data_IF_805630729232
#
_entry.id   IF_805630729232
#
_cell.length_a   1.000
_cell.length_b   1.000
_cell.length_c   1.000
_cell.angle_alpha   90.00
_cell.angle_beta   90.00
_cell.angle_gamma   90.00
#
_symmetry.space_group_name_H-M   'P 1'
#
loop_
_entity.id
_entity.type
_entity.pdbx_description
1 polymer ?
#
# COMPACT_ATOMS: atom_id res chain seq x y z
N UNK A 1 -14.46 -6.01 -13.98
CA UNK A 1 -13.41 -5.09 -13.94
C UNK A 1 -12.32 -4.42 -15.09
N UNK A 2 -11.73 -5.97 -15.93
CA UNK A 2 -11.33 -5.49 -16.51
C UNK A 2 -11.54 -4.34 -17.86
N UNK A 3 -12.88 -4.18 -18.15
CA UNK A 3 -13.34 -3.68 -19.09
C UNK A 3 -13.39 -2.13 -18.57
N UNK A 4 -13.05 -1.83 -17.57
CA UNK A 4 -12.92 -0.68 -16.73
C UNK A 4 -11.84 -0.09 -16.55
N UNK A 5 -11.06 -1.05 -16.09
CA UNK A 5 -9.61 -0.41 -15.41
C UNK A 5 -8.61 -1.16 -16.35
N UNK A 6 -8.79 -1.69 -17.64
CA UNK A 6 -7.64 -2.00 -18.55
C UNK A 6 -7.48 -2.05 -20.14
N UNK A 7 -8.89 -1.60 -20.00
CA UNK A 7 -8.92 -1.33 -21.79
C UNK A 7 -9.58 -0.36 -22.02
N UNK A 8 -9.81 0.57 -21.20
CA UNK A 8 -9.38 2.52 -21.65
C UNK A 8 -8.44 2.63 -21.43
N UNK A 9 -8.13 3.70 -22.20
CA UNK A 9 -6.81 4.52 -22.64
C UNK A 9 -6.39 5.43 -21.30
N UNK A 10 -7.31 5.86 -20.44
CA UNK A 10 -7.34 7.06 -19.98
C UNK A 10 -6.76 6.16 -18.40
N UNK A 11 -7.14 5.34 -18.53
CA UNK A 11 -6.29 4.14 -17.30
C UNK A 11 -4.74 3.68 -17.64
N UNK A 12 -3.70 4.59 -17.28
CA UNK A 12 -2.41 4.15 -17.60
C UNK A 12 -1.37 3.21 -16.67
N UNK A 13 -1.82 2.74 -15.19
CA UNK A 13 -1.19 2.58 -14.48
C UNK A 13 0.14 3.15 -14.45
N UNK A 14 0.09 3.97 -13.82
CA UNK A 14 1.62 4.78 -13.82
C UNK A 14 2.62 3.64 -13.35
N UNK A 15 2.24 2.88 -12.38
CA UNK A 15 3.64 1.82 -12.35
C UNK A 15 4.25 0.95 -12.89
N UNK A 16 3.77 0.62 -14.28
CA UNK A 16 3.57 -0.11 -15.13
C UNK A 16 4.89 0.61 -16.18
N UNK A 17 4.80 2.03 -16.31
CA UNK A 17 5.49 2.33 -17.14
C UNK A 17 7.17 2.26 -16.89
N UNK A 18 7.66 2.65 -15.90
CA UNK A 18 9.35 2.27 -15.66
C UNK A 18 9.61 0.50 -15.89
N UNK A 19 8.60 -0.13 -15.69
CA UNK A 19 9.13 -1.64 -16.18
C UNK A 19 8.69 -1.22 -17.39
N UNK A 20 7.90 -1.04 -18.29
CA UNK A 20 8.17 -1.25 -19.40
C UNK A 20 9.06 -0.43 -20.50
N UNK A 21 9.33 0.53 -19.66
CA UNK A 21 11.06 1.02 -20.48
C UNK A 21 11.70 0.69 -19.64
N UNK A 22 12.34 0.12 -18.72
CA UNK A 22 13.38 -1.12 -18.45
C UNK A 22 13.45 -2.33 -19.46
N UNK A 23 12.00 -3.15 -19.95
CA UNK A 23 12.22 -4.03 -20.56
C UNK A 23 12.27 -3.55 -22.08
N UNK A 24 12.00 -2.77 -22.96
CA UNK A 24 12.29 -1.85 -23.93
C UNK A 24 13.73 -1.86 -23.81
N UNK A 25 14.23 -1.27 -22.89
CA UNK A 25 15.66 -0.64 -23.13
C UNK A 25 16.29 -2.12 -22.76
N UNK A 26 16.33 -3.11 -22.69
CA UNK A 26 17.01 -4.21 -21.98
C UNK A 26 16.49 -5.03 -23.80
N UNK A 27 15.20 -5.24 -24.44
CA UNK A 27 14.96 -6.10 -25.69
C UNK A 27 15.28 -5.00 -26.41
N UNK A 28 14.95 -4.22 -27.00
CA UNK A 28 15.15 -3.32 -28.63
C UNK A 28 16.40 -3.10 -29.06
N UNK A 29 16.58 -3.34 -29.94
CA UNK A 29 18.26 -3.07 -30.85
C UNK A 29 18.22 -1.80 -30.71
N UNK A 30 19.54 -1.43 -30.07
CA UNK A 30 19.99 -0.04 -30.33
C UNK A 30 19.57 0.77 -32.01
N UNK A 31 18.83 1.39 -32.43
CA UNK A 31 18.53 1.94 -33.33
C UNK A 31 19.00 3.18 -33.04
N UNK A 32 20.49 3.40 -33.03
CA UNK A 32 20.89 5.31 -32.89
C UNK A 32 20.26 6.14 -32.25
N UNK A 33 19.93 5.98 -31.26
CA UNK A 33 18.81 6.90 -30.06
C UNK A 33 19.73 6.94 -29.16
N UNK A 34 21.37 7.92 -29.34
CA UNK A 34 22.07 8.46 -28.66
C UNK A 34 21.15 9.30 -27.46
N UNK A 35 21.16 9.22 -26.04
CA UNK A 35 20.60 10.32 -25.21
C UNK A 35 21.40 11.61 -25.79
N UNK A 36 20.49 12.27 -26.69
CA UNK A 36 21.62 13.74 -27.45
C UNK A 36 22.30 14.58 -26.61
N UNK A 37 21.77 14.84 -25.26
CA UNK A 37 22.43 15.56 -24.29
C UNK A 37 23.54 15.09 -23.34
N UNK A 38 24.09 13.48 -23.30
CA UNK A 38 25.10 12.60 -23.30
C UNK A 38 25.73 12.29 -24.23
N UNK A 39 25.63 11.82 -24.99
CA UNK A 39 26.33 10.80 -26.39
C UNK A 39 26.60 9.42 -25.89
N UNK A 40 25.41 9.29 -25.04
CA UNK A 40 25.53 7.85 -24.20
C UNK A 40 24.49 7.06 -24.54
N UNK A 41 24.21 5.54 -24.65
CA UNK A 41 23.83 4.61 -25.32
C UNK A 41 22.50 4.21 -23.86
N UNK A 42 21.25 4.11 -24.14
CA UNK A 42 20.04 3.66 -22.81
C UNK A 42 20.97 3.04 -22.20
N UNK A 43 21.12 1.86 -22.68
CA UNK A 43 22.27 0.91 -22.10
C UNK A 43 23.19 0.79 -20.90
N UNK A 44 23.79 1.85 -21.30
CA UNK A 44 25.20 2.34 -20.79
C UNK A 44 24.67 3.33 -19.66
N UNK A 45 23.99 4.08 -19.69
CA UNK A 45 23.23 5.17 -18.63
C UNK A 45 22.89 3.80 -17.47
N UNK A 46 21.62 2.99 -18.13
CA UNK A 46 20.92 2.39 -16.79
C UNK A 46 22.61 1.77 -15.89
N UNK A 47 23.18 0.94 -16.60
CA UNK A 47 24.09 0.25 -15.88
C UNK A 47 25.35 1.37 -14.95
N UNK A 48 25.16 2.49 -15.62
CA UNK A 48 25.93 3.45 -14.64
C UNK A 48 25.24 3.45 -13.63
N UNK A 49 23.44 4.09 -13.68
CA UNK A 49 22.53 4.49 -12.67
C UNK A 49 22.15 3.66 -11.79
N UNK A 50 22.04 2.25 -12.23
CA UNK A 50 22.11 1.14 -11.09
C UNK A 50 23.44 0.79 -10.33
N UNK A 51 24.84 0.90 -10.88
CA UNK A 51 25.97 0.83 -10.23
C UNK A 51 26.14 2.01 -9.28
N UNK A 52 26.01 2.97 -9.27
CA UNK A 52 25.42 4.22 -8.40
C UNK A 52 24.75 4.20 -7.41
N UNK A 53 23.44 3.61 -7.84
CA UNK A 53 22.62 3.30 -6.67
C UNK A 53 22.62 2.35 -5.67
N UNK A 54 23.34 1.26 -6.37
CA UNK A 54 23.76 0.30 -5.92
C UNK A 54 25.34 0.50 -4.12
N UNK A 55 26.02 1.55 -5.01
CA UNK A 55 27.11 1.81 -4.14
C UNK A 55 26.48 3.05 -3.33
N UNK A 56 25.23 3.93 -3.62
CA UNK A 56 25.01 4.75 -2.65
C UNK A 56 24.01 4.09 -1.25
N UNK A 57 23.81 2.77 -1.80
CA UNK A 57 22.65 2.60 -0.36
C UNK A 57 23.11 2.46 0.25
N UNK A 58 24.87 1.81 0.35
CA UNK A 58 25.46 1.13 1.40
C UNK A 58 25.53 2.77 2.36
N UNK A 59 25.82 4.11 1.58
CA UNK A 59 26.33 5.62 2.57
C UNK A 59 24.80 5.51 3.53
N UNK A 60 23.57 5.66 3.04
CA UNK A 60 22.43 5.84 4.32
C UNK A 60 22.71 4.38 5.26
N UNK A 61 22.29 3.47 4.52
CA UNK A 61 21.73 2.39 4.88
C UNK A 61 23.26 1.67 6.31
N UNK A 62 24.17 2.01 5.55
CA UNK A 62 25.32 1.17 7.51
C UNK A 62 26.49 2.49 7.17
N UNK A 63 27.03 2.96 6.74
CA UNK A 63 28.27 3.79 6.72
C UNK A 63 28.01 5.42 7.50
N UNK A 64 26.78 6.26 7.28
CA UNK A 64 26.18 7.02 7.92
C UNK A 64 24.60 6.97 8.02
N UNK A 65 23.97 6.30 8.81
CA UNK A 65 22.81 6.36 9.11
C UNK A 65 21.80 7.20 9.39
N UNK A 66 22.96 8.62 9.49
CA UNK A 66 22.26 9.73 9.95
C UNK A 66 21.42 10.57 9.06
N UNK A 67 21.71 10.11 7.59
CA UNK A 67 21.46 10.41 6.25
C UNK A 67 19.59 9.55 5.81
N UNK A 68 19.54 9.15 6.59
CA UNK A 68 18.38 8.58 6.35
C UNK A 68 16.88 9.57 6.83
N UNK A 69 17.44 10.39 7.85
CA UNK A 69 16.54 11.40 8.36
C UNK A 69 17.45 12.19 9.06
N UNK A 70 17.55 13.55 8.80
CA UNK A 70 18.35 14.06 9.13
C UNK A 70 17.53 15.78 9.52
N UNK A 71 17.66 15.87 10.39
CA UNK A 71 16.62 17.14 11.04
C UNK A 71 17.19 18.32 11.27
N UNK A 72 18.41 19.25 10.22
CA UNK A 72 19.04 19.88 10.62
C UNK A 72 18.49 21.30 11.46
N UNK A 73 17.06 21.65 11.60
CA UNK A 73 16.89 23.01 12.61
C UNK A 73 16.72 21.99 14.00
N UNK A 74 16.45 21.08 14.08
CA UNK A 74 16.58 19.90 15.66
C UNK A 74 18.23 19.82 16.32
N UNK A 75 18.89 19.63 14.95
CA UNK A 75 20.40 20.50 15.65
C UNK A 75 20.87 21.53 16.29
N UNK A 76 20.11 22.32 15.78
CA UNK A 76 20.73 23.75 16.68
C UNK A 76 20.43 24.06 17.43
N UNK A 77 19.33 23.32 18.50
CA UNK A 77 19.01 23.46 19.72
C UNK A 77 18.39 22.34 20.33
N UNK A 78 18.88 21.03 20.22
CA UNK A 78 18.49 19.78 20.98
C UNK A 78 17.93 20.00 22.05
N UNK A 79 17.87 20.89 23.07
CA UNK A 79 17.16 20.90 24.10
C UNK A 79 16.09 21.41 24.50
N UNK A 80 15.75 22.39 22.80
CA UNK A 80 14.09 22.86 23.14
C UNK A 80 13.13 22.15 22.12
N UNK A 81 12.34 22.33 23.21
CA UNK A 81 11.36 20.69 23.09
C UNK A 81 10.29 21.30 22.04
N UNK A 82 9.94 22.58 22.08
CA UNK A 82 9.37 22.92 21.01
C UNK A 82 10.17 23.10 19.24
N UNK A 83 11.14 23.44 19.69
CA UNK A 83 11.79 23.22 18.33
C UNK A 83 11.64 21.55 17.74
N UNK A 84 11.90 20.65 18.30
CA UNK A 84 11.87 19.13 18.28
C UNK A 84 10.37 18.65 18.40
N UNK A 85 9.42 18.94 18.61
CA UNK A 85 8.14 18.96 18.25
C UNK A 85 7.67 19.45 16.84
N UNK A 86 8.23 20.59 16.30
CA UNK A 86 7.60 21.27 15.33
C UNK A 86 8.92 20.40 13.91
N UNK A 87 9.61 20.18 14.35
CA UNK A 87 10.88 19.82 13.05
C UNK A 87 11.32 18.76 13.32
N UNK A 88 11.24 18.29 14.45
CA UNK A 88 11.77 16.76 14.18
C UNK A 88 10.76 15.78 13.53
N UNK A 89 12.05 14.48 13.00
CA UNK A 89 11.86 13.11 12.26
C UNK A 89 10.44 12.97 12.82
N UNK A 90 10.67 12.38 13.95
CA UNK A 90 9.25 11.82 15.45
C UNK A 90 8.13 13.14 15.77
N UNK A 91 8.25 14.47 15.54
CA UNK A 91 7.82 15.46 15.46
C UNK A 91 6.74 15.32 14.44
N UNK A 92 5.79 16.78 14.42
CA UNK A 92 5.18 17.34 13.66
C UNK A 92 6.25 17.28 12.04
N UNK A 93 7.27 17.59 11.76
CA UNK A 93 8.06 17.30 10.48
C UNK A 93 7.56 18.55 9.71
N UNK A 94 7.41 19.57 10.56
CA UNK A 94 7.19 21.11 9.48
C UNK A 94 7.99 21.27 8.87
N UNK A 95 8.92 21.70 9.08
CA UNK A 95 10.21 21.76 8.39
C UNK A 95 11.68 21.18 8.84
N UNK A 96 12.76 21.25 7.68
CA UNK A 96 14.15 20.98 8.18
C UNK A 96 13.93 19.74 8.28
N UNK A 97 13.21 18.71 7.85
CA UNK A 97 13.55 17.40 7.93
C UNK A 97 13.95 17.04 6.33
N UNK A 98 14.97 16.73 6.52
CA UNK A 98 15.78 15.89 5.18
C UNK A 98 16.22 14.36 4.93
N UNK A 99 15.46 13.84 4.16
CA UNK A 99 15.96 12.49 3.99
C UNK A 99 16.53 12.09 2.85
N UNK A 100 17.83 11.79 2.68
CA UNK A 100 18.67 11.07 1.44
C UNK A 100 18.38 9.97 1.58
N UNK A 101 18.36 9.19 1.81
CA UNK A 101 17.60 7.46 1.66
C UNK A 101 16.57 7.43 1.27
N UNK A 102 16.52 6.61 0.16
CA UNK A 102 15.80 6.56 -0.96
C UNK A 102 14.94 4.92 -0.40
N UNK A 103 14.98 4.47 0.44
CA UNK A 103 14.25 3.41 1.14
C UNK A 103 13.24 3.68 1.97
N UNK A 104 13.71 5.49 2.72
CA UNK A 104 13.18 5.88 3.85
C UNK A 104 11.69 6.93 3.04
N UNK A 105 12.42 7.52 1.89
CA UNK A 105 11.27 7.96 0.82
C UNK A 105 10.22 7.30 0.45
N UNK A 106 10.72 6.35 0.01
CA UNK A 106 9.97 5.08 -0.46
C UNK A 106 8.78 4.72 0.24
N UNK A 107 9.25 4.72 1.45
CA UNK A 107 8.72 4.13 2.75
C UNK A 107 7.52 5.25 3.14
N UNK A 108 7.74 6.26 2.91
CA UNK A 108 6.95 7.19 3.39
C UNK A 108 5.74 7.68 2.20
N UNK A 109 6.33 7.98 0.99
CA UNK A 109 5.68 8.42 -0.03
C UNK A 109 5.10 7.69 -1.12
N UNK A 110 5.32 6.26 -0.99
CA UNK A 110 5.52 5.61 -2.23
C UNK A 110 6.26 5.95 -3.58
N UNK A 111 6.47 5.42 -4.40
CA UNK A 111 7.91 6.16 -5.40
C UNK A 111 7.15 7.60 -6.57
N UNK A 112 7.92 8.79 -5.45
CA UNK A 112 7.59 9.79 -6.35
C UNK A 112 8.04 9.78 -7.63
N UNK A 113 8.87 8.90 -7.98
CA UNK A 113 8.64 9.12 -10.05
C UNK A 113 7.80 8.73 -10.79
N UNK A 114 6.73 8.07 -10.10
CA UNK A 114 5.58 7.08 -10.66
C UNK A 114 4.68 7.77 -10.17
N UNK A 115 4.30 8.35 -9.35
CA UNK A 115 3.07 9.56 -8.99
C UNK A 115 3.73 10.23 -10.05
N UNK A 116 2.22 10.81 -10.79
CA UNK A 116 2.22 12.12 -11.81
C UNK A 116 2.23 13.23 -10.81
N UNK A 117 2.66 14.71 -11.27
CA UNK A 117 2.81 15.72 -11.04
C UNK A 117 1.72 16.44 -10.18
N UNK A 118 0.83 16.44 -10.93
CA UNK A 118 -0.83 16.99 -10.40
C UNK A 118 -0.74 16.66 -9.24
N UNK A 119 -0.82 14.95 -8.94
CA UNK A 119 -1.05 14.19 -7.68
C UNK A 119 -0.40 14.60 -6.28
N UNK A 120 0.73 14.81 -6.85
CA UNK A 120 1.84 15.24 -5.65
C UNK A 120 1.88 16.56 -5.00
N UNK A 121 0.90 17.46 -6.07
CA UNK A 121 0.96 18.98 -5.80
C UNK A 121 -0.33 18.61 -4.71
N UNK A 122 -1.40 17.90 -5.02
CA UNK A 122 -2.61 17.79 -3.98
C UNK A 122 -1.87 16.69 -3.13
N UNK A 123 -1.53 15.97 -2.63
CA UNK A 123 -0.76 15.41 -1.63
C UNK A 123 -0.22 16.31 -1.00
N UNK A 124 0.91 17.28 -1.59
CA UNK A 124 1.66 18.26 -0.99
C UNK A 124 0.34 18.92 -0.03
N UNK A 125 -0.52 19.55 -0.58
CA UNK A 125 -1.19 20.79 -0.07
C UNK A 125 -2.47 20.00 0.76
N UNK A 126 -2.44 18.64 1.00
CA UNK A 126 -3.68 17.46 2.00
C UNK A 126 -2.37 17.49 2.99
N UNK A 127 -1.31 17.46 2.98
CA UNK A 127 -0.13 17.14 3.87
C UNK A 127 -0.32 18.64 4.98
N UNK A 128 0.03 19.40 4.19
CA UNK A 128 0.29 20.72 4.67
C UNK A 128 -0.73 21.12 5.01
N UNK A 129 -1.93 21.07 4.79
CA UNK A 129 -3.13 21.46 5.41
C UNK A 129 -3.82 20.59 6.49
N UNK A 130 -3.13 19.13 6.82
CA UNK A 130 -3.47 18.48 7.76
C UNK A 130 -2.23 18.33 8.95
N UNK A 131 -1.57 17.81 8.57
CA UNK A 131 -0.18 17.65 9.23
C UNK A 131 0.63 19.08 10.00
N UNK A 132 0.53 20.28 9.12
CA UNK A 132 1.12 21.33 9.59
C UNK A 132 0.33 22.70 10.23
N UNK A 133 -1.02 22.46 9.82
CA UNK A 133 -2.10 23.08 10.38
C UNK A 133 -3.25 22.73 11.09
N UNK A 134 -3.86 21.74 10.73
CA UNK A 134 -4.84 21.27 11.79
C UNK A 134 -4.62 20.28 12.79
N UNK A 135 -3.39 19.62 12.54
CA UNK A 135 -2.29 18.93 13.54
C UNK A 135 -2.13 19.98 15.13
N UNK A 136 -1.08 20.95 14.39
CA UNK A 136 -0.40 21.42 15.89
C UNK A 136 -1.54 22.60 15.70
N UNK A 137 -2.83 23.08 15.71
CA UNK A 137 -3.81 23.66 16.08
C UNK A 137 -4.58 22.73 17.33
N UNK A 138 -5.02 21.76 16.51
CA UNK A 138 -5.58 20.87 17.33
C UNK A 138 -4.53 20.36 18.88
N UNK A 139 -3.12 19.91 19.04
CA UNK A 139 -2.74 19.84 20.17
C UNK A 139 -2.64 21.13 20.93
N UNK A 140 -2.28 22.35 20.21
CA UNK A 140 -1.89 23.07 21.21
C UNK A 140 -3.24 23.95 21.96
N UNK A 141 -4.49 23.44 21.06
CA UNK A 141 -5.54 24.14 21.68
C UNK A 141 -6.11 23.44 22.58
N UNK A 142 -5.57 21.81 22.98
CA UNK A 142 -6.12 20.54 23.70
C UNK A 142 -7.63 20.49 22.99
N UNK A 143 -7.93 20.08 22.07
CA UNK A 143 -9.07 19.74 21.37
C UNK A 143 -9.05 18.13 21.32
N UNK A 144 -10.42 17.72 22.36
CA UNK A 144 -10.58 16.34 22.47
C UNK A 144 -9.62 15.72 23.81
N UNK A 145 -8.78 16.33 24.53
CA UNK A 145 -7.67 16.08 25.38
C UNK A 145 -6.29 15.56 24.69
N UNK A 146 -6.10 16.15 23.49
CA UNK A 146 -4.94 15.74 22.38
C UNK A 146 -3.54 16.27 23.16
N UNK A 147 -3.90 17.30 23.82
CA UNK A 147 -2.37 17.77 24.71
C UNK A 147 -1.66 16.50 25.70
N UNK A 148 -2.18 15.64 25.92
CA UNK A 148 -1.50 14.77 26.62
C UNK A 148 -0.97 13.59 25.90
N UNK A 149 -1.57 13.63 24.56
CA UNK A 149 -1.04 12.46 23.79
C UNK A 149 0.35 12.68 22.92
N UNK A 150 1.04 11.34 23.02
CA UNK A 150 2.91 11.77 22.58
C UNK A 150 2.43 12.31 21.19
N UNK A 151 3.45 13.17 20.40
CA UNK A 151 3.39 13.87 18.50
C UNK A 151 4.74 12.40 18.30
N UNK A 152 4.09 11.77 17.23
CA UNK A 152 4.63 10.66 16.28
C UNK A 152 4.09 10.76 15.28
N UNK A 153 4.69 11.59 13.81
CA UNK A 153 4.07 11.34 12.72
C UNK A 153 4.94 10.13 11.79
N UNK A 154 5.88 9.47 12.35
CA UNK A 154 6.52 8.36 11.49
C UNK A 154 6.01 6.94 12.29
N UNK A 155 5.31 7.10 13.16
CA UNK A 155 4.07 5.90 13.58
C UNK A 155 2.94 6.19 13.49
N UNK A 156 2.60 5.76 11.96
CA UNK A 156 1.12 5.55 11.91
C UNK A 156 0.43 4.25 12.40
N UNK A 157 1.40 3.38 12.52
CA UNK A 157 0.90 1.95 13.34
C UNK A 157 1.24 1.89 14.60
N UNK A 158 1.21 3.16 15.62
CA UNK A 158 1.52 2.57 16.95
C UNK A 158 0.36 1.75 17.01
N UNK A 159 0.42 0.19 17.86
CA UNK A 159 -0.07 -0.87 18.21
C UNK A 159 -1.57 -0.74 18.46
N UNK A 160 -2.55 -1.15 17.72
CA UNK A 160 -3.69 -1.21 18.40
C UNK A 160 -3.75 -2.68 19.13
N UNK A 161 -3.37 -3.12 19.03
CA UNK A 161 -2.98 -4.54 19.80
C UNK A 161 -1.67 -4.89 20.35
N UNK A 162 -1.79 -5.38 21.38
CA UNK A 162 -0.41 -5.98 22.47
C UNK A 162 0.06 -6.94 22.09
N UNK A 163 1.17 -7.21 22.18
CA UNK A 163 2.19 -8.52 21.59
C UNK A 163 1.16 -9.45 22.06
N UNK A 164 0.55 -9.67 23.21
CA UNK A 164 -0.72 -10.64 23.49
C UNK A 164 -0.99 -10.91 23.09
N UNK A 165 -2.17 -9.94 21.94
CA UNK A 165 -3.18 -10.03 21.29
C UNK A 165 -4.17 -9.28 21.60
N UNK A 166 -4.27 -8.88 22.74
CA UNK A 166 -5.13 -7.61 23.67
C UNK A 166 -5.71 -6.52 22.79
N UNK A 167 -6.65 -5.75 22.80
CA UNK A 167 -6.86 -4.45 22.78
C UNK A 167 -5.89 -3.91 23.79
N UNK A 168 -5.40 -2.30 23.63
CA UNK A 168 -4.97 -1.86 24.20
C UNK A 168 -6.16 -1.20 25.73
N UNK A 169 -7.07 -2.18 26.31
CA UNK A 169 -8.37 -1.40 26.85
C UNK A 169 -8.04 -2.53 28.33
N UNK A 170 -7.43 -3.01 28.55
CA UNK A 170 -7.93 -3.83 30.19
C UNK A 170 -6.51 -3.99 30.77
N UNK A 171 -5.76 -2.78 31.10
CA UNK A 171 -5.18 -2.50 32.42
C UNK A 171 -4.75 -1.02 32.80
N UNK A 172 -4.92 -1.25 34.69
CA UNK A 172 -4.94 -0.01 35.78
C UNK A 172 -3.82 0.76 35.26
N UNK A 173 -2.76 0.45 34.56
CA UNK A 173 -1.40 0.45 34.80
C UNK A 173 -1.50 0.91 32.73
N UNK A 174 -1.52 2.39 33.23
CA UNK A 174 -0.73 3.62 32.15
C UNK A 174 0.40 3.27 32.26
N UNK A 175 1.06 2.94 29.94
CA UNK A 175 2.10 3.48 29.74
C UNK A 175 2.45 3.52 28.22
N UNK A 176 1.48 2.97 27.86
CA UNK A 176 1.70 3.67 25.57
C UNK A 176 0.18 3.96 25.76
N UNK A 177 0.43 5.54 25.66
CA UNK A 177 -0.81 6.29 24.92
C UNK A 177 -0.60 6.12 23.19
N UNK A 178 -1.31 5.79 22.86
CA UNK A 178 -1.65 6.20 20.79
C UNK A 178 -1.38 7.13 20.71
N UNK A 179 -0.10 7.42 20.00
CA UNK A 179 0.22 9.29 19.21
C UNK A 179 -0.90 9.90 18.96
N UNK A 180 -1.07 10.98 18.46
CA UNK A 180 -2.00 11.67 18.08
C UNK A 180 -2.33 11.90 16.61
N UNK A 181 -0.97 11.01 16.10
CA UNK A 181 -0.91 11.30 14.34
C UNK A 181 -1.84 9.91 14.28
N UNK A 182 -2.12 8.59 14.12
CA UNK A 182 -2.85 7.27 14.22
C UNK A 182 -4.22 8.13 14.16
N UNK A 183 -4.34 8.48 14.83
CA UNK A 183 -5.76 9.53 15.28
C UNK A 183 -6.55 10.61 14.00
N UNK A 184 -5.81 10.94 14.35
CA UNK A 184 -5.57 11.85 12.48
C UNK A 184 -6.08 11.55 11.73
N UNK A 185 -4.98 10.34 11.54
CA UNK A 185 -4.63 9.65 9.93
C UNK A 185 -5.82 8.42 9.93
N UNK A 186 -6.61 8.57 10.75
CA UNK A 186 -7.83 7.52 10.78
C UNK A 186 -9.01 8.16 10.69
N UNK A 187 -9.28 9.66 11.02
CA UNK A 187 -9.90 10.81 9.95
C UNK A 187 -10.10 10.68 9.17
N UNK A 188 -8.63 11.14 8.42
CA UNK A 188 -8.39 11.36 7.39
C UNK A 188 -8.81 10.23 6.31
N UNK A 189 -8.87 8.85 6.75
CA UNK A 189 -9.20 7.93 5.60
C UNK A 189 -10.71 7.70 5.64
N UNK A 190 -11.18 7.96 7.03
CA UNK A 190 -12.87 7.82 6.64
C UNK A 190 -13.42 9.05 5.93
N UNK A 191 -12.65 10.25 5.67
CA UNK A 191 -12.95 11.40 4.82
C UNK A 191 -12.66 11.16 3.34
N UNK A 192 -11.44 10.28 2.97
CA UNK A 192 -11.17 10.09 2.19
C UNK A 192 -12.05 8.85 1.33
N UNK A 193 -12.67 7.76 1.74
CA UNK A 193 -13.45 6.92 1.57
C UNK A 193 -14.57 7.47 1.30
N UNK A 194 -15.23 8.61 1.74
CA UNK A 194 -16.69 8.95 1.43
C UNK A 194 -16.13 9.89 0.59
N UNK A 195 -15.52 10.66 0.35
CA UNK A 195 -14.70 11.32 -1.14
C UNK A 195 -14.46 10.43 -2.03
N UNK A 196 -13.84 9.35 -2.01
CA UNK A 196 -13.99 8.56 -2.78
C UNK A 196 -14.77 7.87 -3.98
N UNK A 197 -16.19 7.56 -2.38
CA UNK A 197 -17.47 7.23 -3.24
C UNK A 197 -18.02 8.25 -3.45
N UNK A 198 -18.11 9.02 -2.95
CA UNK A 198 -19.01 10.58 -3.92
C UNK A 198 -18.29 10.90 -5.23
N UNK A 199 -17.34 11.11 -4.91
CA UNK A 199 -16.02 11.28 -6.51
C UNK A 199 -15.90 10.33 -7.39
N UNK A 200 -16.19 9.25 -7.44
CA UNK A 200 -16.69 8.02 -8.25
C UNK A 200 -17.56 8.15 -8.99
N UNK A 201 -18.76 8.44 -8.13
CA UNK A 201 -20.37 8.15 -8.44
C UNK A 201 -20.63 9.36 -9.65
N UNK A 202 -20.06 10.68 -8.31
CA UNK A 202 -20.64 11.63 -9.57
C UNK A 202 -19.77 11.88 -10.69
N UNK A 203 -18.55 11.78 -11.03
CA UNK A 203 -17.61 12.13 -12.09
C UNK A 203 -17.19 10.88 -13.02
N UNK A 204 -17.73 10.10 -12.30
CA UNK A 204 -16.70 8.69 -13.14
C UNK A 204 -18.50 7.69 -12.81
N UNK A 205 -19.45 7.70 -12.59
CA UNK A 205 -20.41 7.25 -12.20
C UNK A 205 -21.33 6.59 -13.90
N UNK A 206 -21.04 7.98 -14.72
CA UNK A 206 -21.91 7.61 -16.61
C UNK A 206 -21.23 7.20 -17.04
N UNK A 207 -19.63 7.13 -16.74
CA UNK A 207 -18.66 6.33 -17.82
C UNK A 207 -18.48 4.67 -17.67
N UNK A 208 -18.83 4.59 -15.95
CA UNK A 208 -18.69 3.25 -15.91
C UNK A 208 -19.99 2.47 -16.46
N UNK A 209 -21.35 3.12 -16.04
CA UNK A 209 -22.42 2.99 -16.78
C UNK A 209 -22.01 2.30 -18.11
N UNK A 210 -22.04 3.50 -19.09
CA UNK A 210 -21.73 3.36 -20.36
C UNK A 210 -20.65 2.12 -20.40
N UNK A 211 -19.57 1.70 -20.01
CA UNK A 211 -18.68 0.89 -20.14
C UNK A 211 -18.87 -0.90 -20.03
N UNK A 212 -20.27 -0.77 -18.82
CA UNK A 212 -21.21 -1.59 -18.77
C UNK A 212 -21.96 -1.97 -19.73
N UNK A 213 -23.09 -1.02 -20.25
CA UNK A 213 -23.43 -0.96 -21.34
C UNK A 213 -23.01 -1.51 -22.36
N UNK A 214 -22.05 -0.89 -22.82
CA UNK A 214 -21.12 -0.98 -24.62
C UNK A 214 -20.78 -2.61 -24.80
N UNK A 215 -21.56 -2.93 -25.65
CA UNK A 215 -20.93 -3.91 -26.20
C UNK A 215 -19.79 -3.95 -26.59
N UNK A 216 -18.75 -5.75 -26.45
CA UNK A 216 -17.79 -6.02 -26.28
C UNK A 216 -16.85 -5.72 -27.98
N UNK A 217 -18.04 -5.26 -29.12
CA UNK A 217 -17.51 -5.25 -30.01
C UNK A 217 -17.24 -3.34 -30.69
N UNK A 218 -17.22 -2.52 -29.62
CA UNK A 218 -17.15 -1.10 -29.52
C UNK A 218 -15.69 -0.62 -29.32
N UNK A 219 -14.27 -1.51 -28.84
CA UNK A 219 -13.02 -1.77 -28.34
C UNK A 219 -12.09 -1.57 -29.45
N UNK A 220 -12.74 -0.95 -30.18
CA UNK A 220 -11.95 -0.20 -31.38
C UNK A 220 -11.25 1.19 -31.31
N UNK A 221 -11.97 2.24 -30.53
CA UNK A 221 -11.28 3.34 -30.24
C UNK A 221 -9.69 3.43 -29.61
N UNK A 222 -9.27 2.40 -29.35
CA UNK A 222 -7.55 2.55 -28.43
C UNK A 222 -6.81 1.21 -29.84
N UNK A 223 -5.34 2.01 -30.35
CA UNK A 223 -4.89 1.03 -30.51
C UNK A 223 -4.19 0.11 -29.90
N UNK A 224 -4.16 0.00 -29.19
CA UNK A 224 -3.38 -0.77 -28.13
C UNK A 224 -4.37 -2.22 -27.96
N UNK A 225 -5.28 -2.19 -28.12
CA UNK A 225 -6.87 -2.80 -27.70
C UNK A 225 -6.99 -3.52 -29.38
N UNK A 226 -6.94 -2.31 -30.30
CA UNK A 226 -6.92 -3.53 -32.03
C UNK A 226 -5.66 -4.49 -32.03
N UNK A 227 -4.67 -3.57 -31.84
CA UNK A 227 -3.19 -5.22 -31.48
C UNK A 227 -3.68 -6.03 -30.66
N UNK A 228 -4.69 -5.88 -29.87
CA UNK A 228 -4.96 -7.08 -28.48
C UNK A 228 -5.92 -8.19 -29.45
N UNK A 229 -6.68 -7.70 -29.89
CA UNK A 229 -7.88 -8.45 -30.74
C UNK A 229 -7.40 -9.81 -31.29
N UNK A 230 -5.87 -9.69 -32.08
CA UNK A 230 -5.44 -10.95 -32.26
C UNK A 230 -5.02 -12.09 -31.46
N UNK A 231 -5.36 -11.93 -30.34
CA UNK A 231 -5.43 -12.73 -28.75
C UNK A 231 -6.37 -13.10 -28.39
N UNK A 232 -6.65 -14.48 -27.97
CA UNK A 232 -7.81 -15.07 -27.40
C UNK A 232 -7.66 -14.65 -26.11
N UNK A 233 -8.83 -14.04 -25.67
CA UNK A 233 -9.15 -13.27 -23.66
C UNK A 233 -8.76 -14.92 -23.39
N UNK A 234 -8.53 -14.45 -22.10
CA UNK A 234 -9.05 -15.37 -20.59
C UNK A 234 -10.33 -15.41 -20.74
N UNK A 235 -11.07 -16.84 -20.79
CA UNK A 235 -12.32 -17.05 -20.10
C UNK A 235 -12.87 -16.38 -19.16
N UNK A 236 -14.11 -15.63 -18.21
CA UNK A 236 -14.12 -15.08 -17.15
C UNK A 236 -14.16 -16.62 -16.13
N UNK A 237 -14.81 -17.84 -16.41
CA UNK A 237 -15.14 -18.72 -16.21
C UNK A 237 -13.82 -19.32 -15.27
N UNK A 238 -12.23 -19.04 -15.79
CA UNK A 238 -11.23 -19.15 -15.46
C UNK A 238 -10.97 -18.59 -13.67
N UNK A 239 -11.42 -17.08 -13.82
CA UNK A 239 -10.71 -16.60 -12.49
C UNK A 239 -12.46 -16.64 -11.69
N UNK A 240 -13.66 -17.25 -12.21
CA UNK A 240 -14.37 -17.69 -10.94
C UNK A 240 -13.73 -19.08 -10.20
N UNK A 241 -13.26 -19.89 -11.35
CA UNK A 241 -13.18 -21.17 -10.25
C UNK A 241 -12.11 -20.76 -9.28
N UNK A 242 -10.63 -19.93 -9.86
CA UNK A 242 -9.80 -19.47 -8.37
C UNK A 242 -10.39 -18.95 -7.74
N UNK A 243 -11.41 -17.92 -8.22
CA UNK A 243 -11.90 -17.46 -6.84
C UNK A 243 -12.70 -18.11 -5.86
N UNK A 244 -13.35 -19.45 -6.37
CA UNK A 244 -14.29 -20.52 -5.59
C UNK A 244 -13.12 -21.17 -4.81
N UNK A 245 -12.39 -21.74 -5.71
CA UNK A 245 -11.31 -22.70 -4.47
C UNK A 245 -10.44 -21.78 -3.81
N UNK A 246 -10.23 -20.23 -4.08
CA UNK A 246 -9.28 -19.54 -2.96
C UNK A 246 -10.80 -19.26 -1.59
N UNK A 247 -12.08 -19.15 -2.04
CA UNK A 247 -12.86 -18.65 -0.75
C UNK A 247 -13.11 -19.91 -0.15
N UNK A 248 -13.30 -21.21 -0.92
CA UNK A 248 -13.74 -22.30 0.03
C UNK A 248 -12.34 -22.88 1.05
N UNK A 249 -11.06 -22.39 0.60
CA UNK A 249 -10.01 -22.79 1.12
C UNK A 249 -9.96 -21.38 2.04
N UNK A 250 -10.18 -20.60 2.08
CA UNK A 250 -10.18 -19.17 3.28
C UNK A 250 -11.26 -19.45 4.43
N UNK A 251 -12.56 -20.47 3.93
CA UNK A 251 -13.80 -20.92 5.34
C UNK A 251 -13.25 -21.63 5.84
N UNK A 252 -12.56 -22.98 5.49
CA UNK A 252 -12.07 -23.73 5.91
C UNK A 252 -10.85 -23.40 7.26
N UNK A 253 -10.16 -22.56 6.93
CA UNK A 253 -9.04 -22.10 7.27
C UNK A 253 -9.56 -21.23 8.82
N UNK A 254 -10.66 -20.53 8.39
CA UNK A 254 -11.51 -19.61 9.52
C UNK A 254 -12.05 -20.69 10.52
N UNK A 255 -12.90 -21.58 9.56
CA UNK A 255 -13.65 -22.37 10.41
C UNK A 255 -12.30 -23.14 11.58
N UNK A 256 -11.79 -24.06 10.98
CA UNK A 256 -11.01 -24.91 12.05
C UNK A 256 -10.09 -24.31 13.10
N UNK A 257 -9.29 -23.24 12.72
CA UNK A 257 -8.62 -22.30 13.46
C UNK A 257 -9.43 -20.72 14.54
N UNK A 258 -11.07 -20.68 14.32
CA UNK A 258 -12.05 -20.06 15.05
C UNK A 258 -11.59 -18.47 14.67
N UNK A 259 -10.67 -18.30 13.71
CA UNK A 259 -10.42 -16.97 14.12
C UNK A 259 -11.47 -15.82 14.05
N UNK A 260 -12.02 -16.09 13.20
CA UNK A 260 -13.98 -15.28 12.99
C UNK A 260 -14.81 -16.27 12.34
N UNK A 261 -15.98 -15.89 12.37
CA UNK A 261 -16.89 -17.17 11.98
C UNK A 261 -17.16 -16.57 10.20
N UNK A 262 -17.05 -17.47 9.60
CA UNK A 262 -17.23 -17.58 8.49
C UNK A 262 -18.03 -16.99 7.27
N UNK A 263 -19.22 -16.61 7.91
CA UNK A 263 -20.43 -15.90 7.55
C UNK A 263 -19.56 -14.54 7.07
N UNK A 264 -18.62 -13.84 7.79
CA UNK A 264 -18.03 -12.72 7.92
C UNK A 264 -17.11 -12.79 6.65
N UNK A 265 -16.78 -13.33 5.88
CA UNK A 265 -15.88 -13.74 4.75
C UNK A 265 -16.47 -13.43 3.72
N UNK A 266 -17.88 -13.52 3.41
CA UNK A 266 -18.66 -13.34 2.31
C UNK A 266 -18.88 -11.87 2.42
N UNK A 267 -19.22 -10.80 3.93
CA UNK A 267 -19.39 -9.40 3.89
C UNK A 267 -17.71 -8.73 3.35
N UNK A 268 -17.17 -9.22 3.54
CA UNK A 268 -15.28 -8.55 3.29
C UNK A 268 -14.96 -8.60 2.06
N UNK A 269 -15.74 -9.67 1.39
CA UNK A 269 -15.96 -10.37 -0.16
C UNK A 269 -16.84 -9.35 -1.24
N UNK A 270 -17.80 -9.08 -0.27
CA UNK A 270 -18.75 -8.07 -1.00
C UNK A 270 -17.75 -6.81 -0.61
N UNK A 271 -17.87 -6.07 0.55
CA UNK A 271 -17.18 -4.80 0.33
C UNK A 271 -15.81 -4.73 -0.72
N UNK A 272 -14.98 -5.79 -0.35
CA UNK A 272 -13.71 -5.35 -1.39
C UNK A 272 -14.49 -5.33 -2.89
N UNK A 273 -15.36 -6.15 -2.92
CA UNK A 273 -15.94 -6.25 -4.55
C UNK A 273 -16.75 -4.79 -4.82
N UNK A 274 -17.04 -3.92 -3.98
CA UNK A 274 -17.43 -2.52 -4.49
C UNK A 274 -16.31 -1.76 -4.50
N UNK A 275 -15.77 -1.43 -3.03
CA UNK A 275 -14.30 -0.90 -3.48
C UNK A 275 -13.01 -1.01 -4.49
N UNK A 276 -13.16 -2.22 -5.06
CA UNK A 276 -12.50 -2.42 -5.92
C UNK A 276 -12.32 -1.05 -7.13
N UNK A 277 -13.73 -1.19 -7.56
CA UNK A 277 -14.11 0.03 -8.90
C UNK A 277 -13.34 1.49 -8.51
N UNK A 278 -13.57 2.08 -7.59
CA UNK A 278 -13.49 3.30 -7.21
C UNK A 278 -11.97 3.39 -6.69
N UNK A 279 -11.30 2.64 -6.20
CA UNK A 279 -9.64 2.51 -6.14
C UNK A 279 -8.74 2.35 -7.05
N UNK A 280 -9.43 1.40 -7.39
CA UNK A 280 -8.83 1.41 -9.21
C UNK A 280 -8.68 1.99 -9.51
N UNK A 281 -9.60 2.77 -9.77
CA UNK A 281 -9.85 4.22 -10.97
C UNK A 281 -8.79 5.14 -10.76
N UNK A 282 -9.22 5.47 -9.10
CA UNK A 282 -7.56 6.52 -8.75
C UNK A 282 -6.46 5.91 -8.63
N UNK A 283 -6.19 4.45 -8.55
CA UNK A 283 -4.81 4.24 -8.26
C UNK A 283 -4.51 3.91 -9.70
N UNK A 284 -4.96 3.50 -11.10
CA UNK A 284 -4.78 3.35 -12.68
C UNK A 284 -4.26 5.11 -12.98
N UNK A 285 -4.89 5.98 -12.39
CA UNK A 285 -4.72 7.40 -12.80
C UNK A 285 -3.55 7.95 -12.10
N UNK A 286 -3.57 7.76 -10.82
CA UNK A 286 -2.77 8.64 -9.75
C UNK A 286 -1.26 7.72 -9.22
N UNK A 287 -1.60 6.36 -9.28
CA UNK A 287 -0.49 5.29 -8.69
C UNK A 287 -0.67 5.62 -6.98
N UNK A 288 -2.14 5.50 -6.49
CA UNK A 288 -1.89 6.23 -5.02
C UNK A 288 -3.16 4.98 -4.77
N UNK A 289 -2.60 4.41 -3.60
CA UNK A 289 -3.22 3.19 -3.11
C UNK A 289 -4.06 3.81 -1.74
N UNK A 290 -5.57 3.51 -1.43
CA UNK A 290 -6.10 3.93 -0.59
C UNK A 290 -6.13 2.73 0.43
N UNK A 291 -5.47 2.67 1.23
CA UNK A 291 -5.53 1.53 2.34
C UNK A 291 -7.29 1.49 3.36
N UNK A 292 -7.76 0.42 3.08
CA UNK A 292 -9.11 -0.28 3.73
C UNK A 292 -8.71 -0.52 5.32
N UNK A 293 -7.60 -0.74 5.74
CA UNK A 293 -7.06 -1.96 6.84
C UNK A 293 -7.79 -0.88 8.02
N UNK A 294 -8.11 0.82 7.88
CA UNK A 294 -8.43 1.06 9.48
C UNK A 294 -9.76 1.29 9.59
N UNK A 295 -10.80 1.42 8.28
CA UNK A 295 -12.25 1.12 8.56
C UNK A 295 -12.45 -0.04 8.88
N UNK A 296 -12.11 -1.19 8.27
CA UNK A 296 -12.62 -2.92 7.91
C UNK A 296 -11.86 -3.20 9.55
N UNK A 297 -11.00 -2.37 10.32
CA UNK A 297 -10.82 -2.64 11.79
C UNK A 297 -11.80 -2.18 12.66
N UNK A 298 -12.33 -0.63 12.55
CA UNK A 298 -13.37 -0.10 13.28
C UNK A 298 -14.52 -0.87 12.96
N UNK A 299 -15.08 -1.05 11.57
CA UNK A 299 -16.04 -1.80 11.23
C UNK A 299 -16.35 -3.31 11.89
N UNK A 300 -15.13 -3.79 11.87
CA UNK A 300 -14.96 -5.19 12.28
C UNK A 300 -14.64 -5.48 14.00
N UNK A 301 -14.78 -4.32 14.43
CA UNK A 301 -14.58 -4.40 16.17
C UNK A 301 -16.26 -4.14 16.29
N UNK A 302 -16.93 -3.41 15.50
CA UNK A 302 -18.31 -2.88 15.78
C UNK A 302 -19.26 -4.52 15.92
N UNK A 303 -18.61 -5.11 14.32
CA UNK A 303 -19.31 -6.42 14.21
C UNK A 303 -19.06 -8.07 14.85
N UNK A 304 -17.42 -8.16 14.72
CA UNK A 304 -17.00 -9.22 16.01
C UNK A 304 -17.31 -9.21 16.92
N UNK A 305 -17.34 -7.96 17.89
CA UNK A 305 -17.97 -7.60 18.94
C UNK A 305 -17.02 -7.82 20.59
N UNK A 306 -15.92 -8.98 19.78
CA UNK A 306 -15.11 -9.56 21.18
C UNK A 306 -14.17 -9.83 20.95
N UNK A 307 -13.44 -10.23 19.66
CA UNK A 307 -12.27 -11.02 19.36
C UNK A 307 -11.06 -9.64 18.81
N UNK A 308 -10.11 -9.18 19.42
CA UNK A 308 -9.07 -8.62 18.26
C UNK A 308 -8.58 -9.15 17.30
N UNK A 309 -8.40 -10.65 17.28
CA UNK A 309 -7.85 -11.32 16.41
C UNK A 309 -8.96 -11.30 15.09
N UNK A 310 -9.58 -12.05 15.49
CA UNK A 310 -11.22 -11.44 14.16
C UNK A 310 -11.08 -10.52 13.23
N UNK A 311 -11.67 -9.53 14.59
CA UNK A 311 -11.06 -7.70 13.50
C UNK A 311 -10.09 -7.96 12.60
N UNK A 312 -8.81 -8.20 12.92
CA UNK A 312 -7.29 -7.97 12.37
C UNK A 312 -8.15 -8.93 11.34
N UNK A 313 -8.34 -9.93 11.05
CA UNK A 313 -8.46 -11.01 10.18
C UNK A 313 -9.36 -10.60 9.29
N UNK A 314 -10.38 -10.04 9.77
CA UNK A 314 -10.83 -9.50 8.86
C UNK A 314 -10.57 -8.09 7.85
N UNK A 315 -9.91 -7.17 8.85
CA UNK A 315 -9.25 -6.17 8.24
C UNK A 315 -8.40 -7.27 6.70
N UNK A 316 -7.17 -8.09 7.08
CA UNK A 316 -6.45 -8.35 6.58
C UNK A 316 -6.80 -8.84 5.37
N UNK A 317 -8.47 -9.86 5.41
CA UNK A 317 -9.06 -10.63 3.96
C UNK A 317 -9.48 -9.06 3.08
N UNK A 318 -9.97 -8.18 3.45
CA UNK A 318 -10.55 -7.16 2.81
C UNK A 318 -9.65 -6.18 2.44
N UNK A 319 -8.54 -5.95 2.84
CA UNK A 319 -7.49 -5.20 2.38
C UNK A 319 -6.52 -6.01 0.99
N UNK A 320 -5.88 -7.22 1.61
CA UNK A 320 -5.10 -8.18 1.08
C UNK A 320 -6.09 -8.43 -0.60
N UNK A 321 -7.57 -8.86 -0.21
CA UNK A 321 -8.01 -9.09 -1.78
C UNK A 321 -8.31 -7.96 -2.45
N UNK A 322 -8.45 -6.50 -2.24
CA UNK A 322 -8.08 -5.47 -2.62
C UNK A 322 -7.23 -5.37 -3.39
N UNK A 323 -5.82 -5.60 -2.86
CA UNK A 323 -4.13 -5.48 -3.14
C UNK A 323 -4.25 -6.49 -4.49
N UNK A 324 -4.42 -7.58 -3.89
CA UNK A 324 -3.96 -8.65 -5.09
C UNK A 324 -4.66 -8.37 -6.26
N UNK A 325 -5.89 -8.08 -6.46
CA UNK A 325 -6.82 -7.87 -7.79
C UNK A 325 -6.44 -6.76 -7.88
N UNK A 326 -5.89 -5.31 -7.66
CA UNK A 326 -5.35 -4.65 -8.22
C UNK A 326 -3.96 -4.61 -9.01
N UNK A 327 -3.19 -5.41 -8.07
CA UNK A 327 -1.60 -5.99 -8.59
C UNK A 327 -2.26 -7.14 -9.96
N UNK A 328 -2.98 -7.93 -9.93
CA UNK A 328 -3.96 -8.34 -11.10
C UNK A 328 -4.06 -8.02 -12.27
N UNK A 329 -4.71 -6.55 -12.23
CA UNK A 329 -5.51 -5.66 -13.01
C UNK A 329 -4.25 -4.82 -13.72
N UNK A 330 -3.13 -4.34 -12.65
CA UNK A 330 -2.06 -4.09 -13.31
C UNK A 330 -1.18 -4.41 -14.47
N UNK A 331 -0.99 -6.11 -13.42
CA UNK A 331 -0.49 -6.89 -14.73
C UNK A 331 -0.62 -6.78 -15.97
N UNK A 332 -2.52 -7.44 -15.99
CA UNK A 332 -2.96 -7.30 -17.05
C UNK A 332 -2.95 -5.73 -18.15
N UNK A 333 -2.91 -4.54 -17.32
CA UNK A 333 -2.61 -3.70 -18.47
C UNK A 333 -1.03 -3.50 -18.86
N UNK A 334 -0.10 -3.87 -17.73
CA UNK A 334 1.32 -4.18 -18.45
C UNK A 334 1.08 -5.48 -19.57
N UNK A 335 0.77 -6.48 -19.76
CA UNK A 335 0.91 -7.06 -20.86
C UNK A 335 -0.21 -6.39 -21.91
N UNK A 336 -1.05 -6.04 -21.74
CA UNK A 336 -1.79 -5.11 -22.79
C UNK A 336 -0.85 -4.27 -23.33
N UNK A 337 0.34 -3.46 -23.23
CA UNK A 337 1.40 -2.66 -23.68
C UNK A 337 2.29 -3.39 -24.00
N UNK A 338 2.67 -4.54 -23.78
CA UNK A 338 3.88 -4.99 -24.31
C UNK A 338 3.56 -6.20 -25.27
N UNK A 339 2.13 -6.21 -25.28
CA UNK A 339 1.71 -7.31 -26.41
C UNK A 339 1.63 -8.93 -25.80
N UNK A 340 1.60 -9.06 -24.48
CA UNK A 340 1.84 -10.66 -24.33
C UNK A 340 -0.17 -11.19 -24.21
N UNK A 341 -0.19 -12.26 -24.76
CA UNK A 341 -1.10 -13.12 -24.70
C UNK A 341 -1.78 -13.11 -22.96
N UNK A 342 -3.36 -12.79 -23.04
CA UNK A 342 -4.01 -12.75 -21.77
C UNK A 342 -4.14 -14.43 -21.43
N UNK A 343 -3.80 -15.46 -21.82
CA UNK A 343 -4.06 -16.66 -21.38
C UNK A 343 -3.08 -17.08 -20.82
N UNK A 344 -1.71 -16.64 -21.15
CA UNK A 344 -0.40 -16.63 -20.80
C UNK A 344 0.01 -15.81 -19.46
N UNK A 345 -0.77 -14.34 -19.52
CA UNK A 345 -0.43 -13.47 -18.63
C UNK A 345 -1.58 -14.36 -16.90
N UNK A 346 -2.22 -14.88 -16.99
CA UNK A 346 -3.52 -15.48 -16.43
C UNK A 346 -2.37 -16.44 -15.29
N UNK A 347 -1.85 -17.55 -16.40
CA UNK A 347 -1.38 -18.87 -16.39
C UNK A 347 -0.05 -18.70 -15.32
N UNK A 348 1.16 -17.47 -15.61
CA UNK A 348 1.76 -16.76 -14.83
C UNK A 348 1.84 -16.41 -13.98
N UNK A 349 0.80 -15.95 -13.64
CA UNK A 349 0.53 -15.12 -12.70
C UNK A 349 -0.28 -16.17 -12.02
N UNK A 350 -0.79 -16.88 -11.83
CA UNK A 350 -1.62 -17.83 -11.31
C UNK A 350 -0.16 -18.56 -10.29
N UNK A 351 0.74 -19.32 -11.15
CA UNK A 351 1.71 -20.16 -10.84
C UNK A 351 2.97 -18.77 -9.80
N UNK A 352 2.80 -17.86 -10.11
CA UNK A 352 3.72 -17.44 -9.47
C UNK A 352 3.28 -16.59 -8.18
N UNK A 353 1.79 -16.27 -8.11
CA UNK A 353 1.18 -16.27 -6.91
C UNK A 353 1.43 -17.59 -5.96
N UNK A 354 1.18 -18.41 -6.20
CA UNK A 354 1.13 -19.51 -5.84
C UNK A 354 2.62 -19.65 -4.89
N UNK A 355 3.36 -19.71 -5.59
CA UNK A 355 4.67 -20.03 -5.47
C UNK A 355 5.33 -18.60 -4.25
N UNK A 356 4.19 -17.53 -4.54
CA UNK A 356 4.68 -16.11 -3.67
C UNK A 356 4.14 -16.14 -2.60
N UNK A 357 3.44 -17.08 -1.99
CA UNK A 357 2.19 -17.79 -0.89
C UNK A 357 3.10 -18.47 -0.34
N UNK A 358 3.97 -19.96 -0.53
CA UNK A 358 4.54 -20.56 0.34
C UNK A 358 5.79 -20.07 0.60
N UNK A 359 6.57 -19.21 -0.25
CA UNK A 359 7.96 -18.53 0.16
C UNK A 359 7.62 -17.42 1.35
N UNK A 360 6.55 -16.74 1.09
CA UNK A 360 6.37 -15.76 2.18
C UNK A 360 5.86 -16.64 3.74
N UNK A 361 5.11 -17.33 3.39
CA UNK A 361 4.88 -18.26 4.80
C UNK A 361 6.00 -18.64 4.97
N UNK A 362 7.14 -19.24 4.36
CA UNK A 362 8.10 -20.09 5.16
C UNK A 362 8.71 -19.03 5.78
N UNK A 363 8.89 -17.77 4.70
CA UNK A 363 10.24 -16.83 5.76
C UNK A 363 9.49 -16.10 7.06
N UNK A 364 8.25 -15.94 7.03
CA UNK A 364 7.41 -15.66 7.75
C UNK A 364 7.28 -16.31 9.03
N UNK A 365 7.01 -17.78 9.02
CA UNK A 365 7.48 -18.87 9.63
C UNK A 365 8.30 -18.77 10.42
N UNK A 366 9.80 -18.50 9.51
CA UNK A 366 11.15 -18.66 10.49
C UNK A 366 11.34 -17.40 11.10
N UNK A 367 11.05 -16.49 10.11
CA UNK A 367 11.52 -15.43 11.46
C UNK A 367 10.92 -15.33 12.82
N UNK A 368 9.42 -15.49 12.82
CA UNK A 368 8.92 -16.13 14.19
C UNK A 368 9.31 -16.88 15.12
N UNK A 369 9.82 -17.80 14.95
CA UNK A 369 10.91 -19.00 15.33
C UNK A 369 12.13 -18.97 15.58
N UNK A 370 12.66 -18.33 14.86
CA UNK A 370 13.97 -18.27 15.34
C UNK A 370 15.10 -16.75 15.80
N UNK A 371 13.71 -15.86 15.48
CA UNK A 371 14.12 -14.09 16.00
C UNK A 371 13.20 -13.91 17.24
N UNK A 372 13.95 -14.20 18.51
CA UNK A 372 13.63 -13.74 19.69
C UNK A 372 13.26 -12.14 19.52
N UNK A 373 11.93 -11.50 20.07
CA UNK A 373 11.64 -10.80 20.63
C UNK A 373 11.78 -10.20 19.06
N UNK A 374 10.97 -10.67 18.18
CA UNK A 374 10.50 -9.88 17.03
C UNK A 374 9.58 -8.65 17.10
N UNK A 375 9.78 -7.66 16.93
CA UNK A 375 8.70 -6.69 16.90
C UNK A 375 8.74 -5.90 18.24
N UNK A 376 9.71 -5.86 19.47
CA UNK A 376 9.89 -5.80 20.46
C UNK A 376 10.34 -4.63 20.67
N UNK A 377 9.58 -3.47 21.86
CA UNK A 377 10.30 -2.49 21.74
C UNK A 377 11.49 -1.98 21.84
N UNK A 378 12.49 -3.43 22.74
CA UNK A 378 13.48 -3.30 23.43
C UNK A 378 14.42 -3.94 22.20
N UNK A 379 13.99 -4.23 20.84
CA UNK A 379 15.17 -4.99 19.91
C UNK A 379 15.39 -3.77 19.08
N UNK A 380 16.39 -3.82 19.29
CA UNK A 380 17.47 -2.64 18.02
C UNK A 380 17.96 -2.98 16.70
N UNK A 381 17.27 -4.35 16.02
CA UNK A 381 17.68 -4.37 15.48
C UNK A 381 16.75 -4.66 14.32
N UNK A 382 15.19 -5.12 15.01
CA UNK A 382 14.03 -5.46 13.95
C UNK A 382 12.71 -5.20 14.53
N UNK A 383 12.31 -3.87 13.58
CA UNK A 383 11.75 -3.02 14.29
C UNK A 383 10.22 -3.08 12.98
N UNK A 384 8.99 -3.37 13.41
CA UNK A 384 8.38 -3.68 12.84
C UNK A 384 7.30 -2.32 12.14
N UNK A 385 7.44 -1.43 11.46
CA UNK A 385 6.81 0.25 11.45
C UNK A 385 5.54 0.02 11.09
N UNK A 386 5.24 -1.18 10.38
CA UNK A 386 4.40 -1.29 9.35
C UNK A 386 3.43 -2.86 9.51
N UNK A 387 4.00 -3.92 9.62
CA UNK A 387 3.98 -5.08 9.61
C UNK A 387 3.23 -5.58 11.21
N UNK A 388 3.12 -4.95 12.00
CA UNK A 388 2.15 -5.44 13.48
C UNK A 388 0.84 -6.00 12.92
N UNK A 389 -0.02 -5.88 11.64
CA UNK A 389 -1.29 -5.83 11.49
C UNK A 389 -0.87 -7.69 10.84
N UNK A 390 -0.03 -7.65 10.13
CA UNK A 390 -0.08 -8.92 9.05
C UNK A 390 0.47 -9.69 9.76
N UNK A 391 1.47 -9.54 11.13
CA UNK A 391 2.12 -10.84 11.89
C UNK A 391 1.46 -11.19 12.79
N UNK A 392 0.54 -10.29 14.02
CA UNK A 392 -0.25 -10.70 14.55
C UNK A 392 -1.05 -11.93 14.86
N UNK A 393 -1.63 -12.30 13.21
CA UNK A 393 -2.16 -14.03 13.44
C UNK A 393 -1.31 -15.06 13.41
N UNK A 394 0.32 -14.90 13.10
CA UNK A 394 1.53 -15.57 12.63
C UNK A 394 1.80 -15.82 13.91
N UNK A 395 1.73 -14.90 15.10
CA UNK A 395 2.37 -15.30 16.41
C UNK A 395 1.60 -15.65 17.72
N UNK A 396 0.32 -15.28 17.24
CA UNK A 396 -0.28 -16.20 17.71
C UNK A 396 -0.89 -17.58 17.36
N UNK A 397 -0.98 -17.81 15.90
CA UNK A 397 -0.47 -19.32 15.60
C UNK A 397 0.33 -19.97 16.23
N UNK A 398 1.41 -19.28 16.28
CA UNK A 398 2.55 -20.10 17.20
C UNK A 398 2.57 -20.19 18.60
N UNK A 399 1.46 -19.49 19.30
CA UNK A 399 1.55 -19.47 20.81
C UNK A 399 0.41 -20.48 20.97
N UNK A 400 -0.33 -20.67 20.27
CA UNK A 400 -1.83 -21.80 20.11
C UNK A 400 -1.49 -23.00 20.07
N UNK A 401 0.10 -23.45 20.06
CA UNK A 401 0.03 -24.65 20.12
C UNK A 401 1.38 -25.51 21.31
#
# INVERSE_FOLDING_TARGET
MRRCLVWPSDMIWPNNLPYIALFRTLHEKEHSASLQWLNMSRRKFFIIVCSCQAIYYWLPGYIMPVLSAFSWLCMCNTKNILLSQLTGFNGFAIIGVLILNWRTIRGLFGSPIVVPFWAHVNILVGFVCVFWILMPIAYYTNLAGFKYLPISVYNPSAQFFTADGNYFTDGPSSSRRVPISPIFTSYIVYASFVALGVHTILYHGRDIIQQFRTSLKNRENDIHCTLMSKYPEAPEWWYIIVFIIAFIIACIICHIDNYMPWYFLFLTTVFSFIFLLPIGIVQAKTNLYIDTSFITIIGGSYLVKVSPIGTVTLSVFCNRSLFQALDLLSNLKLGHYMKISPRAMFTIQLVITALSAIVKYAIGNYLVHNIPQLCSSNSTDWSCPAIAIDILPITYASQGG
#
